data_IF_756191092565
#
_entry.id   IF_756191092565
#
_cell.length_a   1.000
_cell.length_b   1.000
_cell.length_c   1.000
_cell.angle_alpha   90.00
_cell.angle_beta   90.00
_cell.angle_gamma   90.00
#
_symmetry.space_group_name_H-M   'P 1'
#
loop_
_entity.id
_entity.type
_entity.pdbx_description
1 polymer ?
#
# COMPACT_ATOMS: atom_id res chain seq x y z
N UNK A 1 9.37 6.21 -23.84
CA UNK A 1 8.39 5.39 -24.61
C UNK A 1 8.48 5.75 -26.03
N UNK A 2 9.55 5.92 -26.61
CA UNK A 2 9.54 6.69 -28.05
C UNK A 2 9.98 5.33 -29.06
N UNK A 3 8.61 5.52 -29.51
CA UNK A 3 8.80 4.31 -31.16
C UNK A 3 8.30 3.01 -30.82
N UNK A 4 6.90 2.86 -30.36
CA UNK A 4 6.56 1.52 -30.74
C UNK A 4 5.45 1.94 -32.04
N UNK A 5 5.66 1.06 -32.76
CA UNK A 5 4.48 0.84 -34.07
C UNK A 5 3.33 1.25 -33.94
N UNK A 6 2.91 2.14 -34.70
CA UNK A 6 1.16 2.66 -34.49
C UNK A 6 0.27 1.77 -33.90
N UNK A 7 0.51 0.63 -34.69
CA UNK A 7 -0.38 -1.07 -34.84
C UNK A 7 -0.48 -1.50 -33.66
N UNK A 8 1.11 -1.61 -33.23
CA UNK A 8 1.33 -2.31 -31.95
C UNK A 8 0.43 -1.63 -30.68
N UNK A 9 0.77 -0.13 -30.76
CA UNK A 9 -0.06 0.56 -29.88
C UNK A 9 -1.08 0.55 -29.57
N UNK A 10 -2.11 0.62 -30.97
CA UNK A 10 -3.60 0.47 -31.43
C UNK A 10 -4.32 -1.02 -30.99
N UNK A 11 -3.51 -2.07 -31.35
CA UNK A 11 -3.36 -3.91 -30.74
C UNK A 11 -3.44 -4.03 -29.51
N UNK A 12 -2.86 -3.14 -28.52
CA UNK A 12 -2.71 -3.04 -27.05
C UNK A 12 -3.92 -2.28 -26.52
N UNK A 13 -4.32 -0.75 -27.02
CA UNK A 13 -5.31 -0.28 -26.31
C UNK A 13 -6.46 -0.66 -26.90
N UNK A 14 -6.87 -2.18 -27.74
CA UNK A 14 -7.88 -2.56 -28.07
C UNK A 14 -8.10 -3.70 -26.94
N UNK A 15 -7.84 -4.09 -26.09
CA UNK A 15 -7.29 -5.09 -24.97
C UNK A 15 -8.30 -4.72 -24.25
N UNK A 16 -9.54 -5.02 -23.26
CA UNK A 16 -10.51 -4.31 -22.34
C UNK A 16 -9.45 -4.34 -21.20
N UNK A 17 -8.42 -5.33 -20.95
CA UNK A 17 -7.62 -5.46 -19.60
C UNK A 17 -7.09 -4.56 -19.45
N UNK A 18 -6.08 -3.96 -20.50
CA UNK A 18 -5.35 -2.73 -20.46
C UNK A 18 -6.15 -1.38 -20.43
N UNK A 19 -7.33 -1.13 -20.89
CA UNK A 19 -8.00 -0.01 -20.76
C UNK A 19 -8.59 -0.05 -19.57
N UNK A 20 -8.96 -1.15 -18.55
CA UNK A 20 -9.55 -1.32 -17.12
C UNK A 20 -8.46 -0.95 -15.89
N UNK A 21 -7.67 -1.47 -16.74
CA UNK A 21 -5.93 -1.28 -15.70
C UNK A 21 -5.95 0.66 -15.98
N UNK A 22 -5.24 0.76 -16.97
CA UNK A 22 -5.41 2.66 -17.61
C UNK A 22 -6.31 3.52 -16.85
N UNK A 23 -7.67 2.96 -16.86
CA UNK A 23 -8.92 3.64 -16.44
C UNK A 23 -8.62 3.58 -14.96
N UNK A 24 -8.74 2.84 -14.49
CA UNK A 24 -8.85 2.36 -12.77
C UNK A 24 -7.36 1.88 -12.33
N UNK A 25 -6.45 2.24 -12.55
CA UNK A 25 -4.69 1.69 -11.75
C UNK A 25 -3.52 2.64 -12.66
N UNK A 26 -4.36 3.86 -13.35
CA UNK A 26 -2.86 4.58 -13.99
C UNK A 26 -1.87 5.14 -13.10
N UNK A 27 -2.42 5.44 -11.64
CA UNK A 27 -1.12 5.84 -10.73
C UNK A 27 -0.31 4.62 -10.22
N UNK A 28 -0.64 3.47 -10.40
CA UNK A 28 0.20 2.21 -10.74
C UNK A 28 1.12 2.20 -12.00
N UNK A 29 0.39 2.18 -13.16
CA UNK A 29 1.11 2.05 -13.92
C UNK A 29 2.21 3.22 -14.39
N UNK A 30 2.01 4.37 -14.09
CA UNK A 30 2.94 5.29 -13.78
C UNK A 30 3.47 4.89 -12.73
N UNK A 31 3.40 4.44 -11.57
CA UNK A 31 4.25 3.99 -10.30
C UNK A 31 5.19 2.84 -11.01
N UNK A 32 4.80 2.11 -11.42
CA UNK A 32 5.76 0.73 -12.09
C UNK A 32 6.54 0.82 -13.23
N UNK A 33 6.01 1.86 -14.20
CA UNK A 33 7.15 2.95 -15.47
C UNK A 33 8.25 3.46 -14.23
N UNK A 34 7.67 4.30 -13.68
CA UNK A 34 8.87 5.45 -13.17
C UNK A 34 9.59 4.84 -11.65
N UNK A 35 9.53 3.52 -11.39
CA UNK A 35 10.09 2.85 -10.47
C UNK A 35 11.09 1.99 -11.29
N UNK A 36 10.89 1.37 -12.53
CA UNK A 36 11.34 0.63 -12.84
C UNK A 36 11.10 -1.05 -12.75
N UNK A 37 10.17 -1.29 -11.83
CA UNK A 37 9.47 -2.30 -11.51
C UNK A 37 8.77 -3.68 -12.40
N UNK A 38 8.07 -2.27 -13.24
CA UNK A 38 7.50 -2.46 -14.47
C UNK A 38 7.89 -3.86 -15.48
N UNK A 39 9.56 -4.08 -15.07
CA UNK A 39 9.84 -5.47 -15.71
C UNK A 39 9.80 -6.83 -15.66
N UNK A 40 9.25 -7.12 -14.24
CA UNK A 40 8.64 -8.31 -13.16
C UNK A 40 7.51 -8.05 -13.04
N UNK A 41 6.35 -7.28 -14.30
CA UNK A 41 5.13 -7.27 -13.67
C UNK A 41 4.32 -7.07 -15.38
N UNK A 42 3.30 -8.36 -15.42
CA UNK A 42 2.63 -8.26 -16.55
C UNK A 42 1.31 -7.37 -16.90
N UNK A 43 0.83 -7.32 -18.02
CA UNK A 43 -0.76 -6.39 -17.92
C UNK A 43 -1.50 -7.57 -17.22
N UNK A 44 -1.30 -8.83 -17.46
CA UNK A 44 -2.16 -9.80 -16.57
C UNK A 44 -2.03 -9.46 -15.34
N UNK A 45 -0.91 -9.45 -14.77
CA UNK A 45 -0.75 -9.55 -12.94
C UNK A 45 -1.64 -8.10 -13.15
N UNK A 46 -1.07 -6.93 -13.42
CA UNK A 46 -1.73 -5.73 -13.14
C UNK A 46 -3.45 -5.92 -12.95
N UNK A 47 -4.54 -6.06 -14.66
CA UNK A 47 -5.49 -6.44 -14.56
C UNK A 47 -6.20 -7.45 -13.02
N UNK A 48 -5.25 -8.88 -12.72
CA UNK A 48 -5.90 -9.45 -11.81
C UNK A 48 -5.64 -8.59 -10.48
N UNK A 49 -4.82 -7.94 -9.81
CA UNK A 49 -4.31 -6.87 -8.98
C UNK A 49 -5.70 -6.22 -8.66
N UNK A 50 -6.07 -5.37 -9.65
CA UNK A 50 -7.37 -4.88 -9.79
C UNK A 50 -8.79 -5.35 -9.17
N UNK A 51 -8.35 -6.81 -10.01
CA UNK A 51 -10.00 -7.65 -9.54
C UNK A 51 -9.85 -8.23 -7.75
N UNK A 52 -8.79 -8.30 -7.16
CA UNK A 52 -8.80 -8.48 -6.59
C UNK A 52 -8.98 -7.70 -5.25
N UNK A 53 -10.11 -8.03 -4.20
CA UNK A 53 -10.25 -7.53 -3.13
C UNK A 53 -10.25 -7.47 -1.81
N UNK A 54 -9.65 -8.86 -1.52
CA UNK A 54 -9.00 -8.88 -0.59
C UNK A 54 -7.88 -8.41 -0.42
N UNK A 55 -7.45 -8.22 1.29
CA UNK A 55 -6.01 -8.95 1.53
C UNK A 55 -5.32 -9.86 1.20
N UNK A 56 -4.00 -9.83 1.03
CA UNK A 56 -3.29 -11.70 0.79
C UNK A 56 -2.84 -11.91 2.41
N UNK A 57 -3.03 -10.79 3.05
CA UNK A 57 -2.85 -11.15 4.64
C UNK A 57 -3.47 -11.26 5.10
N UNK A 58 -4.80 -10.69 5.87
CA UNK A 58 -5.79 -10.54 6.77
C UNK A 58 -6.91 -10.76 6.19
N UNK A 59 -7.15 -10.62 4.56
CA UNK A 59 -8.42 -10.96 4.01
C UNK A 59 -9.53 -9.68 4.05
N UNK A 60 -9.25 -8.54 4.77
CA UNK A 60 -9.87 -7.27 4.57
C UNK A 60 -10.03 -6.55 3.41
N UNK A 61 -10.28 -5.51 3.27
CA UNK A 61 -10.39 -5.20 1.84
C UNK A 61 -9.39 -4.44 1.56
N UNK A 62 -7.65 -4.49 0.75
CA UNK A 62 -7.40 -4.69 -0.19
C UNK A 62 -7.06 -3.02 -1.27
N UNK A 63 -6.93 -1.97 -0.41
CA UNK A 63 -6.91 -0.58 -0.50
C UNK A 63 -5.51 -0.18 -1.10
N UNK A 64 -4.46 -1.40 -1.37
CA UNK A 64 -3.22 -0.76 -1.86
C UNK A 64 -2.59 -2.38 -2.27
N UNK A 65 -0.89 -2.15 -2.90
CA UNK A 65 -0.50 -3.04 -3.21
C UNK A 65 1.02 -2.65 -3.30
N UNK A 66 1.52 -3.23 -2.86
CA UNK A 66 3.33 -3.22 -2.58
C UNK A 66 4.25 -3.48 -4.17
N UNK A 67 4.74 -2.35 -4.31
CA UNK A 67 5.29 -2.41 -5.89
C UNK A 67 6.42 -3.56 -6.02
N UNK A 68 7.03 -4.11 -4.84
CA UNK A 68 8.36 -4.93 -5.11
C UNK A 68 7.77 -5.95 -4.84
N UNK A 69 6.85 -6.39 -3.65
CA UNK A 69 6.26 -7.48 -3.46
C UNK A 69 5.04 -8.04 -4.88
N UNK A 70 4.47 -7.32 -5.42
CA UNK A 70 3.59 -7.31 -5.76
C UNK A 70 2.26 -7.99 -5.26
N UNK A 71 2.49 -7.77 -3.81
CA UNK A 71 1.15 -7.92 -2.68
C UNK A 71 -0.34 -7.48 -2.59
N UNK A 72 -0.91 -7.40 -2.90
CA UNK A 72 -2.50 -7.04 -2.23
C UNK A 72 -2.82 -6.82 -0.76
N UNK A 73 -2.85 -5.56 -0.28
CA UNK A 73 -3.15 -5.26 1.00
C UNK A 73 -3.61 -4.12 1.36
N UNK A 74 -3.75 -4.30 2.94
CA UNK A 74 -4.51 -2.93 3.33
C UNK A 74 -3.52 -2.34 4.62
N UNK A 75 -4.57 -1.16 4.41
CA UNK A 75 -3.61 -0.04 5.13
C UNK A 75 -2.57 -0.75 6.45
N UNK A 76 -3.35 -1.70 7.64
CA UNK A 76 -2.76 -2.07 8.24
C UNK A 76 -1.40 -2.94 8.26
N UNK A 77 -1.76 -3.96 7.39
CA UNK A 77 -1.15 -5.03 6.99
C UNK A 77 0.59 -4.27 5.90
N UNK A 78 0.14 -3.28 5.39
CA UNK A 78 1.41 -2.95 4.61
C UNK A 78 2.25 -1.69 5.87
N UNK A 79 1.60 -1.58 6.60
CA UNK A 79 2.74 -0.65 8.03
C UNK A 79 3.03 -1.26 9.09
N UNK A 80 2.33 -2.99 9.27
CA UNK A 80 2.66 -3.57 10.16
C UNK A 80 3.09 -5.34 9.86
N UNK A 81 2.97 -5.58 8.59
CA UNK A 81 3.35 -6.72 8.21
C UNK A 81 5.31 -7.02 7.73
N UNK A 82 5.71 -7.90 8.52
CA UNK A 82 7.09 -8.20 8.10
C UNK A 82 7.66 -8.00 7.03
N UNK A 83 6.87 -8.95 6.00
CA UNK A 83 7.06 -9.08 4.81
C UNK A 83 6.82 -7.70 4.35
N UNK A 84 5.74 -6.89 4.21
CA UNK A 84 5.91 -5.24 3.45
C UNK A 84 6.79 -4.31 4.12
N UNK A 85 7.63 -4.55 5.30
CA UNK A 85 8.57 -3.58 5.59
C UNK A 85 9.88 -3.25 4.21
N UNK A 86 9.57 -1.81 4.07
CA UNK A 86 10.72 -1.22 3.60
C UNK A 86 11.63 -0.18 4.04
N UNK A 87 13.18 -0.36 3.81
CA UNK A 87 14.09 0.33 4.12
C UNK A 87 14.95 0.81 3.43
N UNK A 88 15.38 2.13 3.87
CA UNK A 88 16.16 2.17 3.09
C UNK A 88 17.61 1.62 2.20
N UNK A 89 18.63 1.71 1.34
CA UNK A 89 19.31 0.50 1.22
C UNK A 89 20.66 1.15 2.19
N UNK A 90 20.63 2.03 2.91
CA UNK A 90 21.78 2.64 3.92
C UNK A 90 21.36 1.99 5.35
N UNK A 91 20.17 2.12 5.82
CA UNK A 91 19.81 1.34 6.46
C UNK A 91 19.77 -0.48 6.58
N UNK A 92 19.55 -1.18 5.45
CA UNK A 92 19.96 -1.78 5.68
C UNK A 92 21.28 -2.55 5.40
N UNK A 93 22.36 -2.33 4.73
CA UNK A 93 23.75 -1.76 4.73
C UNK A 93 23.93 -1.50 6.66
N UNK A 94 23.90 -0.84 7.10
CA UNK A 94 24.21 -0.32 8.41
C UNK A 94 23.53 -1.63 9.39
N UNK A 95 22.57 -2.58 9.53
CA UNK A 95 22.01 -2.86 10.02
C UNK A 95 22.06 -4.91 9.71
N UNK A 96 22.01 -4.85 8.68
CA UNK A 96 22.03 -6.46 8.24
C UNK A 96 23.97 -6.51 8.41
N UNK A 97 24.59 -5.98 7.66
CA UNK A 97 26.02 -5.80 7.23
C UNK A 97 26.10 -6.61 5.96
N UNK A 98 25.18 -7.07 5.13
CA UNK A 98 25.41 -8.27 4.04
C UNK A 98 26.55 -7.79 3.32
N UNK A 99 27.67 -9.06 2.90
CA UNK A 99 28.42 -8.56 1.68
C UNK A 99 27.40 -8.50 0.60
N UNK A 100 28.74 -7.70 -0.63
CA UNK A 100 28.25 -7.29 -1.51
C UNK A 100 27.25 -8.06 -2.66
N UNK A 101 27.72 -9.14 -3.11
CA UNK A 101 26.98 -10.44 -3.59
C UNK A 101 25.34 -10.38 -3.08
N UNK A 102 25.04 -10.22 -1.99
CA UNK A 102 24.11 -10.46 -1.13
C UNK A 102 23.45 -9.39 -1.76
N UNK A 103 23.83 -7.96 -1.36
CA UNK A 103 22.94 -6.99 -1.64
C UNK A 103 22.91 -6.87 -3.10
N UNK A 104 23.23 -7.64 -4.24
CA UNK A 104 23.54 -7.51 -5.42
C UNK A 104 22.10 -8.44 -5.95
N UNK A 105 21.25 -9.17 -5.37
CA UNK A 105 20.05 -10.35 -5.24
C UNK A 105 19.05 -9.60 -5.05
N UNK A 106 19.21 -8.13 -3.97
CA UNK A 106 17.94 -7.60 -3.13
C UNK A 106 16.87 -7.47 -4.43
N UNK A 107 15.94 -7.45 -4.37
CA UNK A 107 14.74 -6.53 -5.22
C UNK A 107 14.80 -4.68 -4.64
N UNK A 108 14.89 -4.01 -5.27
CA UNK A 108 15.07 -2.32 -5.22
C UNK A 108 14.93 -1.56 -5.81
N UNK A 109 13.83 -0.76 -5.64
CA UNK A 109 13.92 0.54 -6.44
C UNK A 109 14.02 1.76 -5.89
N UNK A 110 14.39 2.87 -6.56
CA UNK A 110 14.30 4.26 -6.39
C UNK A 110 12.61 4.67 -6.12
N UNK A 111 12.57 5.22 -4.79
CA UNK A 111 11.12 5.84 -4.69
C UNK A 111 10.88 7.05 -5.71
N UNK A 112 9.72 7.43 -5.76
CA UNK A 112 8.92 8.61 -6.28
C UNK A 112 9.11 9.83 -5.56
N UNK A 113 9.58 10.87 -6.36
CA UNK A 113 9.09 12.68 -5.58
C UNK A 113 7.35 12.45 -5.38
N UNK A 114 6.88 13.17 -3.61
CA UNK A 114 5.73 13.13 -4.05
C UNK A 114 4.98 13.73 -2.61
N UNK A 115 3.72 13.62 -1.96
CA UNK A 115 3.11 13.54 -1.41
C UNK A 115 2.69 12.52 -0.56
N UNK A 116 3.09 11.90 0.20
CA UNK A 116 2.81 10.75 0.90
C UNK A 116 2.07 10.61 2.34
N UNK A 117 1.26 9.81 2.93
CA UNK A 117 0.61 9.67 3.96
C UNK A 117 -0.50 10.66 4.11
N UNK A 118 -1.56 10.68 4.89
CA UNK A 118 -2.59 12.07 5.17
C UNK A 118 -1.82 12.87 5.82
N UNK A 119 -0.64 13.37 6.72
CA UNK A 119 0.05 14.35 7.05
C UNK A 119 0.79 15.28 6.01
N UNK A 120 0.52 14.80 5.19
CA UNK A 120 0.50 15.16 3.29
C UNK A 120 2.03 15.41 3.45
N UNK A 121 2.90 14.32 3.97
CA UNK A 121 4.56 14.60 4.29
C UNK A 121 5.34 14.73 2.56
N UNK A 122 5.67 16.16 2.59
CA UNK A 122 6.57 16.06 1.08
C UNK A 122 7.62 15.63 1.36
N UNK A 123 8.20 14.95 -0.24
CA UNK A 123 9.28 14.18 -0.61
C UNK A 123 9.95 14.53 -1.78
N UNK A 124 11.19 15.39 -2.41
CA UNK A 124 11.90 15.70 -3.20
C UNK A 124 12.49 15.00 -3.74
N UNK A 125 13.23 14.07 -2.92
CA UNK A 125 14.51 13.56 -3.39
C UNK A 125 13.90 11.92 -3.66
N UNK A 126 14.36 11.13 -4.48
CA UNK A 126 14.39 9.76 -4.78
C UNK A 126 15.04 9.04 -3.98
N UNK A 127 14.97 8.00 -3.14
CA UNK A 127 15.73 7.34 -2.39
C UNK A 127 15.94 5.77 -2.78
N UNK A 128 16.89 5.03 -2.83
CA UNK A 128 16.88 3.27 -2.96
C UNK A 128 16.36 2.77 -1.70
N UNK A 129 15.29 1.61 -2.08
CA UNK A 129 14.12 1.16 -0.82
C UNK A 129 14.55 -0.26 -1.44
N UNK A 130 14.42 -1.30 -0.31
CA UNK A 130 15.03 -2.34 -0.39
C UNK A 130 13.88 -3.23 0.57
N UNK A 131 13.11 -4.36 0.52
CA UNK A 131 12.49 -5.18 1.17
C UNK A 131 13.12 -5.51 2.59
N UNK A 132 12.59 -5.17 3.98
CA UNK A 132 13.73 -5.26 4.92
C UNK A 132 13.83 -7.05 4.86
N UNK A 133 12.48 -7.78 4.89
CA UNK A 133 12.11 -8.89 5.28
C UNK A 133 13.12 -9.95 4.02
N UNK A 134 13.07 -9.48 3.03
CA UNK A 134 14.05 -10.51 2.30
C UNK A 134 15.96 -10.06 2.45
N UNK A 135 16.14 -8.98 2.56
CA UNK A 135 17.56 -8.93 3.41
C UNK A 135 18.00 -9.47 4.27
N UNK A 136 16.75 -9.66 5.46
CA UNK A 136 16.71 -10.22 7.00
C UNK A 136 16.59 -11.97 6.53
N UNK A 137 16.60 -12.55 5.48
CA UNK A 137 16.42 -13.70 4.66
C UNK A 137 17.65 -13.98 4.12
N UNK A 138 18.43 -12.96 3.90
CA UNK A 138 20.42 -13.71 3.34
C UNK A 138 21.55 -13.68 4.98
N UNK A 139 20.72 -12.98 5.83
CA UNK A 139 21.54 -12.66 7.24
C UNK A 139 21.76 -14.26 7.82
N UNK A 140 22.65 -14.43 8.26
CA UNK A 140 23.28 -16.03 8.93
C UNK A 140 22.36 -16.17 10.22
N UNK A 141 22.15 -17.33 10.39
CA UNK A 141 21.59 -17.59 11.47
C UNK A 141 22.22 -17.46 12.44
N UNK A 142 23.80 -17.43 12.57
CA UNK A 142 24.72 -16.50 13.70
C UNK A 142 25.29 -15.87 13.82
N UNK A 143 25.37 -15.56 15.35
CA UNK A 143 25.25 -15.95 16.46
C UNK A 143 23.31 -16.19 16.80
N UNK A 144 22.87 -14.84 16.24
CA UNK A 144 21.37 -14.74 15.95
C UNK A 144 20.98 -13.89 15.07
N UNK A 145 19.63 -14.74 14.36
CA UNK A 145 19.17 -13.63 13.08
C UNK A 145 18.01 -12.78 13.99
N UNK A 146 17.04 -11.75 13.75
CA UNK A 146 16.52 -10.96 14.17
C UNK A 146 15.17 -11.60 13.93
N UNK A 147 14.27 -11.11 14.80
CA UNK A 147 12.84 -11.71 14.34
C UNK A 147 12.58 -10.46 13.43
N UNK A 148 11.27 -11.59 12.43
CA UNK A 148 10.74 -10.31 11.50
C UNK A 148 9.72 -9.58 12.05
N UNK A 149 9.20 -9.64 13.23
CA UNK A 149 8.78 -8.44 13.90
C UNK A 149 9.49 -7.76 14.46
N UNK A 150 10.64 -7.76 14.60
CA UNK A 150 11.51 -6.63 14.71
C UNK A 150 11.94 -5.99 13.95
N UNK A 151 11.30 -5.82 12.48
CA UNK A 151 10.97 -5.18 11.45
C UNK A 151 9.96 -4.43 11.07
N UNK A 152 9.54 -4.32 11.98
CA UNK A 152 8.19 -3.56 11.53
C UNK A 152 8.63 -1.89 12.33
N UNK A 153 8.34 -1.14 11.54
CA UNK A 153 8.60 0.68 11.69
C UNK A 153 7.26 0.95 12.15
N UNK A 154 6.16 1.04 12.46
CA UNK A 154 4.79 1.79 12.61
C UNK A 154 5.02 3.05 12.00
N UNK A 155 4.31 3.45 10.84
CA UNK A 155 4.33 5.01 10.81
C UNK A 155 5.08 5.10 9.71
N UNK A 156 5.94 4.24 9.13
CA UNK A 156 7.27 4.40 8.32
C UNK A 156 7.04 4.80 7.12
N UNK A 157 7.45 5.66 7.00
CA UNK A 157 7.18 6.57 5.54
C UNK A 157 7.43 6.10 4.21
N UNK A 158 8.40 5.08 4.55
CA UNK A 158 9.42 3.96 3.20
C UNK A 158 7.94 3.23 2.76
N UNK A 159 7.37 3.01 3.71
CA UNK A 159 6.63 1.75 3.44
C UNK A 159 5.29 2.14 2.63
N UNK A 160 4.70 3.37 2.47
CA UNK A 160 3.42 4.67 1.58
C UNK A 160 4.91 4.54 0.14
N UNK A 161 6.08 4.88 0.37
CA UNK A 161 6.57 5.28 -0.55
C UNK A 161 6.78 3.58 -1.63
N UNK A 162 6.69 2.93 -0.83
CA UNK A 162 6.88 0.96 -1.70
C UNK A 162 5.39 0.75 -2.24
N UNK A 163 4.90 1.22 -1.91
CA UNK A 163 2.77 1.07 -2.10
C UNK A 163 2.53 1.95 -3.00
N UNK A 164 1.45 1.38 -3.98
CA UNK A 164 0.17 2.29 -4.54
C UNK A 164 -0.96 1.82 -4.32
N UNK A 165 -2.07 3.11 -4.06
CA UNK A 165 -3.20 3.02 -4.03
C UNK A 165 -3.96 2.15 -5.49
N UNK A 166 -4.84 1.30 -5.06
CA UNK A 166 -5.24 0.55 -6.09
C UNK A 166 -6.93 -0.04 -5.88
N UNK A 167 -7.67 0.59 -6.38
CA UNK A 167 -9.28 0.26 -6.35
C UNK A 167 -9.43 -1.45 -6.30
N UNK A 168 -10.56 -1.70 -6.15
CA UNK A 168 -10.73 -3.37 -6.06
C UNK A 168 -11.96 -2.71 -7.88
N UNK A 169 -12.27 -3.46 -8.95
CA UNK A 169 -12.70 -3.62 -10.03
C UNK A 169 -13.45 -5.06 -9.70
N UNK A 170 -14.82 -5.33 -9.24
CA UNK A 170 -15.57 -6.17 -9.89
C UNK A 170 -16.07 -6.48 -11.39
N UNK A 171 -15.32 -7.56 -11.67
CA UNK A 171 -15.24 -7.97 -13.09
C UNK A 171 -16.82 -8.29 -13.74
N UNK A 172 -17.54 -9.42 -12.72
CA UNK A 172 -18.95 -9.82 -12.87
C UNK A 172 -19.96 -8.24 -13.08
N UNK A 173 -19.89 -7.33 -12.10
CA UNK A 173 -20.74 -6.12 -12.09
C UNK A 173 -20.37 -5.16 -13.36
N UNK A 174 -19.00 -4.63 -13.20
CA UNK A 174 -18.72 -3.51 -13.99
C UNK A 174 -17.81 -2.53 -12.85
N UNK A 175 -17.92 -2.34 -11.55
CA UNK A 175 -18.36 -1.62 -10.27
C UNK A 175 -16.48 -1.64 -10.05
N UNK A 176 -16.49 -0.67 -9.31
CA UNK A 176 -15.42 -0.12 -8.86
C UNK A 176 -15.66 0.66 -7.63
N UNK A 177 -14.82 0.12 -6.80
CA UNK A 177 -14.39 0.67 -4.97
C UNK A 177 -13.36 0.60 -4.63
N UNK A 178 -12.99 2.24 -4.13
CA UNK A 178 -11.83 3.07 -3.92
C UNK A 178 -11.55 2.80 -2.80
N UNK A 179 -12.33 2.12 -1.91
CA UNK A 179 -12.75 1.68 -0.74
C UNK A 179 -12.83 3.28 -0.05
N UNK A 180 -13.46 3.06 1.64
CA UNK A 180 -13.99 4.04 2.39
C UNK A 180 -13.47 4.02 3.87
N UNK A 181 -13.25 5.14 4.01
CA UNK A 181 -12.49 5.41 5.05
C UNK A 181 -14.05 6.30 6.01
N UNK A 182 -14.01 5.81 7.31
CA UNK A 182 -14.90 6.34 8.24
C UNK A 182 -14.57 7.37 8.88
N UNK A 183 -15.46 8.67 8.21
CA UNK A 183 -15.30 10.15 9.07
C UNK A 183 -14.53 9.73 10.24
N UNK A 184 -16.01 9.24 11.07
CA UNK A 184 -16.13 9.55 12.50
C UNK A 184 -14.73 8.50 13.14
N UNK A 185 -14.28 7.63 12.50
CA UNK A 185 -12.68 7.41 12.90
C UNK A 185 -11.73 8.51 12.38
N UNK A 186 -11.80 9.18 11.60
CA UNK A 186 -10.88 10.18 11.29
C UNK A 186 -10.57 11.67 12.00
N UNK A 187 -12.19 11.82 12.97
CA UNK A 187 -12.14 12.79 14.21
C UNK A 187 -11.62 12.22 15.46
N UNK A 188 -12.05 11.32 15.91
CA UNK A 188 -11.02 10.68 17.32
C UNK A 188 -9.56 10.94 16.97
N UNK A 189 -8.73 11.09 15.98
CA UNK A 189 -7.74 11.17 15.92
C UNK A 189 -7.39 13.15 15.98
N UNK A 190 -8.48 13.79 15.21
CA UNK A 190 -8.05 14.93 14.83
C UNK A 190 -8.50 15.59 16.30
N UNK A 191 -9.26 15.15 16.78
CA UNK A 191 -9.89 15.81 18.52
C UNK A 191 -8.72 15.61 19.39
N UNK A 192 -8.18 15.22 19.20
CA UNK A 192 -7.01 14.88 20.63
C UNK A 192 -7.23 14.08 21.40
N UNK A 193 -8.80 13.57 21.63
CA UNK A 193 -9.29 12.75 22.71
C UNK A 193 -8.64 11.27 22.83
N UNK A 194 -7.78 10.57 22.03
CA UNK A 194 -6.79 9.30 22.34
C UNK A 194 -5.11 9.77 22.31
N UNK A 195 -5.26 11.37 23.11
CA UNK A 195 -3.80 11.43 23.24
C UNK A 195 -2.93 11.15 24.65
N UNK A 196 -3.72 10.56 25.74
CA UNK A 196 -3.39 10.31 27.27
C UNK A 196 -2.96 8.88 26.96
N UNK A 197 -3.07 7.84 26.49
CA UNK A 197 -2.72 6.29 26.02
C UNK A 197 -2.46 5.42 24.72
N UNK A 198 -0.54 5.39 24.96
CA UNK A 198 0.08 5.41 23.39
C UNK A 198 -0.48 4.45 22.54
N UNK A 199 -1.30 3.10 23.31
CA UNK A 199 -1.35 2.02 23.15
C UNK A 199 -2.78 2.07 22.41
N UNK A 200 -3.78 2.76 22.29
CA UNK A 200 -5.34 3.67 22.14
C UNK A 200 -4.79 4.19 21.20
N UNK A 201 -3.53 5.66 21.04
CA UNK A 201 -3.28 6.25 19.83
C UNK A 201 -2.88 5.64 18.90
N UNK A 202 -2.21 3.80 19.28
CA UNK A 202 -1.48 3.28 17.65
C UNK A 202 -2.80 2.69 16.79
N UNK A 203 -4.05 2.45 17.96
CA UNK A 203 -5.71 1.93 17.13
C UNK A 203 -6.09 2.43 16.73
N UNK A 204 -6.39 4.31 17.10
CA UNK A 204 -6.88 5.32 16.57
C UNK A 204 -6.56 5.29 15.03
N UNK A 205 -4.85 5.69 15.12
CA UNK A 205 -4.29 6.01 14.11
C UNK A 205 -4.06 4.80 12.66
N UNK A 206 -4.60 3.57 13.13
CA UNK A 206 -4.83 2.48 12.28
C UNK A 206 -6.22 3.04 11.44
N UNK A 207 -7.28 3.00 12.85
CA UNK A 207 -8.67 2.84 12.08
C UNK A 207 -9.40 3.88 11.58
N UNK A 208 -8.55 5.26 11.76
CA UNK A 208 -8.43 6.38 11.08
C UNK A 208 -8.26 5.93 9.36
N UNK A 209 -7.27 5.32 9.10
CA UNK A 209 -6.43 5.67 7.97
C UNK A 209 -7.07 4.23 7.39
N UNK A 210 -7.68 3.18 8.12
CA UNK A 210 -8.54 2.21 7.38
C UNK A 210 -9.40 2.37 6.51
N UNK A 211 -9.25 1.88 5.37
CA UNK A 211 -9.91 1.57 3.95
C UNK A 211 -10.66 0.28 4.48
N UNK A 212 -12.16 0.62 3.88
CA UNK A 212 -13.37 -0.47 4.17
C UNK A 212 -13.95 -0.95 2.77
N UNK A 213 -14.60 -2.25 1.88
CA UNK A 213 -15.58 -2.25 1.34
C UNK A 213 -16.58 -1.53 1.56
N UNK A 214 -17.59 -1.01 0.36
CA UNK A 214 -18.75 -0.54 1.03
C UNK A 214 -19.80 -1.85 1.85
N UNK A 215 -19.53 -2.62 1.87
CA UNK A 215 -20.21 -3.80 2.88
C UNK A 215 -19.45 -3.88 4.01
N UNK A 216 -18.26 -3.67 4.19
CA UNK A 216 -17.47 -3.41 5.01
C UNK A 216 -17.40 -2.34 6.22
N UNK A 217 -17.67 -1.59 5.30
CA UNK A 217 -18.15 -0.28 6.37
C UNK A 217 -19.57 -0.02 6.89
N UNK A 218 -20.44 -0.64 6.04
CA UNK A 218 -22.19 -0.77 6.91
C UNK A 218 -21.45 -1.79 8.32
N UNK A 219 -20.69 -2.83 8.30
CA UNK A 219 -20.52 -3.64 9.46
C UNK A 219 -20.17 -3.04 10.18
N UNK A 220 -19.14 -1.80 9.97
CA UNK A 220 -18.11 -1.19 10.56
C UNK A 220 -19.20 -0.11 11.26
N UNK A 221 -19.82 0.64 10.54
CA UNK A 221 -20.66 1.83 10.80
C UNK A 221 -21.70 0.88 12.29
N UNK A 222 -21.72 -0.10 12.85
CA UNK A 222 -22.80 -1.15 13.68
C UNK A 222 -22.27 -0.62 15.11
N UNK A 223 -20.99 -0.36 15.45
CA UNK A 223 -20.61 -0.40 15.86
C UNK A 223 -19.67 1.33 16.59
N UNK A 224 -19.41 1.86 15.34
CA UNK A 224 -18.77 3.15 15.57
C UNK A 224 -19.60 4.05 16.10
N UNK A 225 -19.56 4.76 16.78
CA UNK A 225 -20.42 5.50 18.20
C UNK A 225 -20.08 6.85 17.10
N UNK A 226 -18.80 7.15 17.05
CA UNK A 226 -18.57 8.41 16.17
C UNK A 226 -19.44 8.57 14.75
N UNK A 227 -19.23 7.45 14.29
CA UNK A 227 -19.67 7.59 12.69
C UNK A 227 -21.63 7.93 12.70
N UNK A 228 -21.68 7.05 13.18
CA UNK A 228 -23.48 7.01 13.65
C UNK A 228 -23.92 8.82 14.81
N UNK A 229 -23.04 8.89 15.45
CA UNK A 229 -23.43 10.79 15.62
C UNK A 229 -23.05 11.11 14.36
N UNK A 230 -21.85 11.62 13.71
CA UNK A 230 -22.05 12.36 12.33
C UNK A 230 -23.33 12.04 12.20
N UNK A 231 -23.51 11.14 11.35
CA UNK A 231 -24.82 10.47 10.58
C UNK A 231 -25.65 11.16 10.93
N UNK A 232 -26.22 11.12 12.32
CA UNK A 232 -27.30 11.92 13.05
C UNK A 232 -27.51 13.26 12.49
N UNK A 233 -25.95 13.95 13.12
CA UNK A 233 -25.90 15.17 12.93
C UNK A 233 -26.02 16.00 11.50
N UNK A 234 -25.61 15.21 10.56
CA UNK A 234 -25.78 15.37 9.30
C UNK A 234 -27.37 15.17 8.70
N UNK A 235 -28.08 14.79 9.77
CA UNK A 235 -29.53 14.67 8.73
C UNK A 235 -30.14 13.16 8.47
N UNK A 236 -28.76 12.76 8.50
CA UNK A 236 -28.60 11.52 7.88
C UNK A 236 -28.34 11.27 6.93
N UNK A 237 -27.71 11.97 5.96
CA UNK A 237 -26.47 12.30 4.76
C UNK A 237 -27.48 13.56 3.78
N UNK A 238 -28.12 14.00 4.56
CA UNK A 238 -29.13 15.16 3.62
C UNK A 238 -28.07 16.63 2.98
#
# INVERSE_FOLDING_TARGET
FGQTNLKSREAVYSLKQYQLVLSHGLNLVCALLRTGVATSVSLLDCYRALCTKACAICDGFAGFISLLTWTRCCYRCFQEAPELQMYSLTAVKRQFRLPKCDMDLLKMFKTLPGTYNLEKSSYKSRMTIVSAYQALMFVDEFPYRPSPASLVQRGQILNFMGTCALPYYDAPTGQVEEGVCCAGCQLLVANGCVMREMELWSWAYQARNTLYSRDGFLEHFRWCKQAQRRWTESDEGK
#
